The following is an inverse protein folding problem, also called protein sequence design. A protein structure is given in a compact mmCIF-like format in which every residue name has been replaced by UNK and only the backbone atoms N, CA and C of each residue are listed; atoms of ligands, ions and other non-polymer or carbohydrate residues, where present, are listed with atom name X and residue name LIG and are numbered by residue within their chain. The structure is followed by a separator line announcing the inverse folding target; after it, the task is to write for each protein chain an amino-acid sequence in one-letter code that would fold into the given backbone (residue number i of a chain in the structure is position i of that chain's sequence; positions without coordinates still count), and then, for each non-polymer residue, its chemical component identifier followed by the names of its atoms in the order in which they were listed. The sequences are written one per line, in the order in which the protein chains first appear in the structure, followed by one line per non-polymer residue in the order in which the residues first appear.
data_IF_762145608252
#
_entry.id   IF_762145608252
#
_cell.length_a   1.000
_cell.length_b   1.000
_cell.length_c   1.000
_cell.angle_alpha   90.00
_cell.angle_beta   90.00
_cell.angle_gamma   90.00
#
_symmetry.space_group_name_H-M   'P 1'
#
loop_
_entity.id
_entity.type
_entity.pdbx_description
1 polymer ?
#
# COMPACT_ATOMS: atom_id res chain seq x y z
N UNK A 1 -18.96 -0.99 8.38
CA UNK A 1 -19.14 0.47 7.84
C UNK A 1 -19.21 0.05 6.46
N UNK A 2 -20.13 0.07 6.03
CA UNK A 2 -20.65 0.10 4.73
C UNK A 2 -19.88 1.43 3.85
N UNK A 3 -19.67 0.96 2.61
CA UNK A 3 -19.02 2.29 1.55
C UNK A 3 -19.70 3.51 1.27
N UNK A 4 -21.64 2.97 1.57
CA UNK A 4 -21.68 4.45 1.60
C UNK A 4 -21.24 5.26 2.57
N UNK A 5 -21.07 4.73 4.29
CA UNK A 5 -20.60 5.24 5.20
C UNK A 5 -19.28 6.25 5.44
N UNK A 6 -18.29 5.46 4.35
CA UNK A 6 -16.74 5.81 4.16
C UNK A 6 -17.12 6.90 2.95
N UNK A 7 -17.73 7.10 1.99
CA UNK A 7 -17.81 8.25 1.00
C UNK A 7 -18.94 9.57 2.06
N UNK A 8 -19.75 9.15 2.87
CA UNK A 8 -20.07 10.49 3.91
C UNK A 8 -18.63 10.66 4.49
N UNK A 9 -18.19 9.62 5.35
CA UNK A 9 -17.12 10.24 6.30
C UNK A 9 -15.71 11.26 5.05
N UNK A 10 -15.54 10.87 4.24
CA UNK A 10 -14.35 10.99 3.46
C UNK A 10 -15.00 13.10 2.63
N UNK A 11 -16.56 12.71 2.62
CA UNK A 11 -16.61 14.10 2.26
C UNK A 11 -16.41 14.99 3.47
N UNK A 12 -17.21 14.39 5.16
CA UNK A 12 -16.75 15.49 6.15
C UNK A 12 -15.36 16.24 5.74
N UNK A 13 -14.35 14.77 6.20
CA UNK A 13 -13.17 15.30 5.82
C UNK A 13 -12.42 15.87 5.22
N UNK A 14 -13.40 16.36 3.57
CA UNK A 14 -12.94 17.33 2.65
C UNK A 14 -13.29 18.42 3.05
N UNK A 15 -14.26 18.96 3.60
CA UNK A 15 -15.38 20.04 3.83
C UNK A 15 -14.71 20.39 5.27
N UNK A 16 -14.04 19.71 6.36
CA UNK A 16 -13.39 20.66 7.36
C UNK A 16 -12.10 20.72 6.73
N UNK A 17 -11.00 19.76 6.13
CA UNK A 17 -9.95 20.62 5.70
C UNK A 17 -10.25 21.73 5.07
N UNK A 18 -11.05 22.20 4.29
CA UNK A 18 -11.70 23.90 3.33
C UNK A 18 -12.22 24.18 4.51
N UNK A 19 -12.50 23.68 5.49
CA UNK A 19 -13.06 24.99 6.81
C UNK A 19 -11.32 25.26 7.81
N UNK A 20 -10.55 24.60 7.45
CA UNK A 20 -9.64 24.77 8.45
C UNK A 20 -8.72 24.26 9.16
N UNK A 21 -9.56 22.80 9.48
CA UNK A 21 -9.30 21.68 10.03
C UNK A 21 -7.74 20.67 9.86
N UNK A 22 -7.07 20.66 11.03
CA UNK A 22 -5.59 20.02 10.13
C UNK A 22 -5.83 18.68 9.38
N UNK A 23 -6.02 18.39 8.35
CA UNK A 23 -6.50 17.60 7.61
C UNK A 23 -5.47 17.60 6.26
N UNK A 24 -4.60 16.94 6.39
CA UNK A 24 -3.51 16.72 5.32
C UNK A 24 -3.57 15.67 4.64
N UNK A 25 -4.95 15.67 3.94
CA UNK A 25 -4.94 14.52 2.74
C UNK A 25 -4.97 15.03 1.31
N UNK A 26 -4.24 14.87 0.29
CA UNK A 26 -4.09 14.81 -0.94
C UNK A 26 -5.49 14.96 -1.58
N UNK A 27 -6.48 15.48 -1.58
CA UNK A 27 -7.77 15.28 -2.17
C UNK A 27 -7.75 15.04 -3.81
N UNK A 28 -6.88 15.51 -4.69
CA UNK A 28 -7.05 14.88 -6.04
C UNK A 28 -6.58 13.70 -6.28
N UNK A 29 -6.02 13.07 -4.94
CA UNK A 29 -5.81 11.81 -5.55
C UNK A 29 -6.91 10.59 -5.19
N UNK A 30 -8.08 11.60 -4.67
CA UNK A 30 -9.00 10.89 -4.25
C UNK A 30 -10.30 11.45 -5.26
N UNK A 31 -11.21 10.47 -5.60
CA UNK A 31 -12.70 10.51 -6.37
C UNK A 31 -13.48 9.62 -5.97
N UNK A 32 -14.34 10.42 -4.88
CA UNK A 32 -15.27 9.68 -3.58
C UNK A 32 -16.27 9.38 -4.26
N UNK A 33 -16.75 9.76 -5.96
CA UNK A 33 -17.99 9.10 -6.50
C UNK A 33 -17.35 7.60 -7.02
N UNK A 34 -16.38 7.51 -7.38
CA UNK A 34 -15.46 6.49 -7.63
C UNK A 34 -15.76 5.13 -6.65
N UNK A 35 -15.44 5.35 -5.38
CA UNK A 35 -15.44 4.69 -4.54
C UNK A 35 -17.05 3.49 -4.28
N UNK A 36 -16.59 3.00 -4.65
CA UNK A 36 -17.49 1.51 -4.48
C UNK A 36 -17.28 0.10 -4.35
N UNK A 37 -18.21 -0.84 -3.88
CA UNK A 37 -17.92 -2.33 -3.99
C UNK A 37 -17.82 -2.95 -5.43
N UNK A 38 -16.46 -3.65 -5.89
CA UNK A 38 -17.16 -4.21 -6.86
C UNK A 38 -16.44 -5.99 -6.84
N UNK A 39 -17.07 -6.90 -7.34
CA UNK A 39 -16.13 -8.05 -7.16
C UNK A 39 -14.87 -8.18 -8.07
N UNK A 40 -14.47 -9.38 -7.84
CA UNK A 40 -12.55 -9.19 -7.84
C UNK A 40 -12.66 -9.72 -9.57
N UNK A 41 -13.79 -10.60 -9.52
CA UNK A 41 -13.72 -10.79 -11.39
C UNK A 41 -14.44 -9.66 -12.47
N UNK A 42 -14.63 -8.71 -12.35
CA UNK A 42 -14.70 -7.50 -12.68
C UNK A 42 -13.98 -6.52 -13.35
N UNK A 43 -12.59 -6.38 -12.61
CA UNK A 43 -11.75 -5.25 -12.45
C UNK A 43 -10.50 -6.50 -12.56
N UNK A 44 -9.81 -6.65 -13.97
CA UNK A 44 -8.80 -6.46 -14.10
C UNK A 44 -7.29 -6.17 -13.27
N UNK A 45 -7.43 -4.66 -13.20
CA UNK A 45 -6.86 -4.12 -12.27
C UNK A 45 -7.00 -4.45 -10.66
N UNK A 46 -7.70 -4.89 -10.28
CA UNK A 46 -8.13 -5.57 -9.10
C UNK A 46 -7.36 -6.49 -8.95
N UNK A 47 -7.41 -7.61 -9.62
CA UNK A 47 -6.44 -8.75 -10.04
C UNK A 47 -4.68 -8.43 -9.83
N UNK A 48 -4.90 -7.76 -10.48
CA UNK A 48 -3.12 -6.83 -10.46
C UNK A 48 -2.92 -6.29 -8.95
N UNK A 49 -3.49 -5.56 -8.74
CA UNK A 49 -3.04 -5.08 -7.53
C UNK A 49 -3.10 -6.06 -5.98
N UNK A 50 -4.40 -7.56 -6.29
CA UNK A 50 -3.74 -8.40 -5.28
C UNK A 50 -2.99 -9.39 -5.67
N UNK A 51 -2.25 -9.31 -7.06
CA UNK A 51 -1.02 -10.28 -7.51
C UNK A 51 0.09 -9.47 -6.90
N UNK A 52 0.47 -7.97 -7.10
CA UNK A 52 1.20 -7.42 -6.72
C UNK A 52 1.15 -7.57 -4.51
N UNK A 53 0.12 -7.43 -4.10
CA UNK A 53 0.36 -7.44 -2.64
C UNK A 53 0.54 -9.19 -2.35
N UNK A 54 0.40 -10.34 -3.12
CA UNK A 54 0.59 -11.36 -2.74
C UNK A 54 2.18 -11.93 -3.10
N UNK A 55 2.52 -11.11 -4.12
CA UNK A 55 3.54 -11.42 -4.14
C UNK A 55 4.71 -10.65 -3.39
N UNK A 56 4.53 -9.56 -2.90
CA UNK A 56 5.70 -8.94 -2.01
C UNK A 56 4.97 -9.76 -0.29
N UNK A 57 4.12 -9.88 -0.12
CA UNK A 57 3.65 -10.89 1.32
C UNK A 57 4.70 -11.54 1.17
N UNK A 58 4.96 -12.44 0.20
CA UNK A 58 5.65 -13.96 0.06
C UNK A 58 7.14 -13.76 0.00
N UNK A 59 7.34 -12.35 -0.35
CA UNK A 59 8.60 -12.05 -0.50
C UNK A 59 9.45 -11.74 0.95
N UNK A 60 8.47 -11.60 1.95
CA UNK A 60 8.53 -10.75 3.01
C UNK A 60 8.44 -11.70 4.47
N UNK A 61 7.35 -12.70 3.94
CA UNK A 61 6.73 -13.45 5.05
C UNK A 61 7.77 -15.38 4.91
N UNK A 62 8.02 -15.88 5.81
CA UNK A 62 8.48 -16.85 5.67
C UNK A 62 7.36 -17.98 5.75
N UNK A 63 7.54 -19.00 4.72
CA UNK A 63 7.30 -20.20 4.74
C UNK A 63 6.57 -21.06 5.60
N UNK A 64 6.11 -22.22 5.74
CA UNK A 64 6.19 -22.93 6.71
C UNK A 64 7.55 -23.68 6.70
N UNK A 65 8.22 -23.60 6.26
CA UNK A 65 9.46 -24.68 5.86
C UNK A 65 10.72 -23.45 6.31
N UNK A 66 10.12 -21.95 6.42
CA UNK A 66 11.32 -20.74 7.21
C UNK A 66 11.86 -20.11 6.13
N UNK A 67 11.67 -20.46 4.89
CA UNK A 67 11.96 -19.53 3.66
C UNK A 67 11.03 -18.84 3.57
N UNK A 68 11.68 -17.70 2.09
CA UNK A 68 11.44 -16.62 2.07
C UNK A 68 11.66 -16.94 -0.14
N UNK A 69 10.64 -16.13 -0.73
CA UNK A 69 10.88 -15.93 -1.92
C UNK A 69 10.88 -14.92 -2.43
N UNK A 70 12.25 -14.08 -2.08
CA UNK A 70 12.44 -12.66 -2.35
C UNK A 70 12.23 -12.23 -3.90
N UNK A 71 12.50 -13.35 -4.74
CA UNK A 71 12.26 -12.81 -6.45
C UNK A 71 11.59 -11.82 -6.75
N UNK A 72 9.97 -12.34 -6.44
CA UNK A 72 8.79 -11.52 -6.61
C UNK A 72 9.00 -10.22 -6.11
N UNK A 73 9.61 -9.68 -4.84
CA UNK A 73 9.90 -8.58 -4.70
C UNK A 73 10.92 -7.56 -5.12
N UNK A 74 12.01 -8.63 -5.70
CA UNK A 74 13.17 -8.14 -6.61
C UNK A 74 12.67 -7.44 -7.77
N UNK A 75 11.03 -8.46 -8.12
CA UNK A 75 10.78 -7.96 -9.48
C UNK A 75 10.20 -6.73 -9.59
N UNK A 76 9.45 -6.41 -8.41
CA UNK A 76 8.72 -5.99 -7.86
C UNK A 76 9.34 -4.53 -8.16
N UNK A 77 10.61 -4.52 -6.99
CA UNK A 77 11.13 -3.05 -6.83
C UNK A 77 11.11 -2.08 -7.38
N UNK A 78 11.27 -1.78 -9.05
CA UNK A 78 11.12 -0.37 -9.75
C UNK A 78 9.65 -0.31 -9.48
N UNK A 79 8.55 -0.98 -9.49
CA UNK A 79 6.88 -0.43 -8.98
C UNK A 79 6.75 0.31 -7.77
N UNK A 80 7.59 0.00 -6.63
CA UNK A 80 7.49 0.57 -5.25
C UNK A 80 7.51 2.40 -5.52
N UNK A 81 6.64 2.93 -4.82
CA UNK A 81 6.48 4.22 -4.95
C UNK A 81 7.39 4.64 -3.59
N UNK A 82 8.43 5.81 -3.79
CA UNK A 82 9.34 6.35 -3.39
C UNK A 82 9.63 7.82 -3.25
N UNK A 83 9.23 8.05 -2.05
CA UNK A 83 9.69 9.60 -0.98
C UNK A 83 11.35 9.71 -0.88
N UNK A 84 11.99 10.89 -1.66
CA UNK A 84 13.38 10.97 -1.03
C UNK A 84 14.32 9.89 -1.30
N UNK A 85 14.12 9.31 -2.55
CA UNK A 85 14.52 7.82 -2.80
C UNK A 85 14.54 6.79 -1.76
N UNK A 86 13.99 6.56 -0.59
CA UNK A 86 13.18 5.58 0.45
C UNK A 86 11.91 4.57 -0.02
N UNK A 87 12.37 3.95 -0.11
CA UNK A 87 10.63 3.09 -0.39
C UNK A 87 10.45 2.57 0.73
N UNK A 88 10.80 3.00 1.98
CA UNK A 88 10.59 2.27 3.37
C UNK A 88 9.23 3.80 4.09
N UNK A 89 8.24 3.26 4.27
CA UNK A 89 7.38 4.42 5.22
C UNK A 89 6.26 4.59 4.13
N UNK A 90 6.44 5.53 2.79
CA UNK A 90 5.57 5.82 1.67
C UNK A 90 4.94 4.78 0.87
N UNK A 91 6.06 3.57 0.49
CA UNK A 91 5.59 2.73 -0.62
C UNK A 91 5.47 1.44 0.22
N UNK A 92 6.34 0.91 0.44
CA UNK A 92 6.03 -0.06 1.90
C UNK A 92 6.10 0.55 3.40
N UNK A 93 4.94 -0.57 4.04
CA UNK A 93 5.02 0.56 5.30
C UNK A 93 5.04 -1.35 5.82
N UNK A 94 6.34 -1.47 7.10
CA UNK A 94 6.65 -2.73 7.67
C UNK A 94 6.39 -2.83 8.89
N UNK A 95 5.34 -3.83 9.44
CA UNK A 95 5.07 -3.93 10.85
C UNK A 95 5.97 -4.98 10.97
N UNK A 96 6.66 -5.04 11.89
CA UNK A 96 7.28 -5.63 12.09
C UNK A 96 8.10 -4.97 13.70
N UNK A 97 8.20 -5.75 15.12
CA UNK A 97 9.28 -5.12 16.37
C UNK A 97 11.12 -5.79 15.78
N UNK A 98 11.44 -6.53 14.83
CA UNK A 98 12.78 -7.01 14.60
C UNK A 98 13.41 -5.94 13.69
N UNK A 99 14.07 -4.79 14.13
CA UNK A 99 14.88 -3.94 13.63
C UNK A 99 16.24 -4.50 12.62
N UNK A 100 16.63 -6.12 12.86
CA UNK A 100 17.14 -6.56 11.66
C UNK A 100 16.93 -7.13 10.58
N UNK A 101 15.66 -7.78 10.24
CA UNK A 101 14.62 -7.83 9.47
C UNK A 101 14.06 -6.90 8.69
N UNK A 102 13.59 -5.70 9.34
CA UNK A 102 13.38 -4.50 8.51
C UNK A 102 14.38 -4.09 7.88
N UNK A 103 15.73 -4.02 8.54
CA UNK A 103 17.05 -3.36 7.42
C UNK A 103 17.29 -4.38 6.36
N UNK A 104 17.37 -5.47 6.75
CA UNK A 104 17.27 -6.93 5.19
C UNK A 104 16.39 -6.70 4.21
N UNK A 105 15.06 -6.12 4.71
CA UNK A 105 13.71 -5.66 3.78
C UNK A 105 14.07 -4.84 3.09
N UNK A 106 14.19 -3.56 4.03
CA UNK A 106 14.93 -2.57 3.17
C UNK A 106 16.05 -2.31 2.13
N UNK A 107 17.07 -3.16 2.57
CA UNK A 107 18.12 -3.28 1.45
C UNK A 107 17.68 -3.79 0.29
N UNK A 108 16.97 -4.76 0.30
CA UNK A 108 16.70 -5.60 -0.49
C UNK A 108 15.49 -4.92 -1.71
N UNK A 109 14.99 -3.91 -1.36
CA UNK A 109 14.17 -2.99 -1.96
C UNK A 109 14.82 -1.81 -2.14
N UNK A 110 15.87 -1.90 -1.80
CA UNK A 110 16.63 -0.34 -2.51
C UNK A 110 17.03 -0.35 -3.64
N UNK A 111 17.33 0.70 -4.43
CA UNK A 111 17.81 0.87 -5.72
C UNK A 111 19.12 1.44 -5.88
N UNK A 112 20.28 0.56 -6.62
CA UNK A 112 21.55 1.12 -6.49
C UNK A 112 21.51 2.82 -7.38
#
# INVERSE_FOLDING_TARGET
MSYDDLKAYLDVLHKQSQAGADINIHWPAINCDNVRAVNHDKLAGLQLADAVASSIFFGVNKTQYGEVESRYLEMLKQTIYRRDRRADGYGLKMWCNDNVEKQRLTELVSLE
#
